data_IF_738120892102
#
_entry.id   IF_738120892102
#
_cell.length_a   1.000
_cell.length_b   1.000
_cell.length_c   1.000
_cell.angle_alpha   90.00
_cell.angle_beta   90.00
_cell.angle_gamma   90.00
#
_symmetry.space_group_name_H-M   'P 1'
#
loop_
_entity.id
_entity.type
_entity.pdbx_description
1 polymer ?
#
# COMPACT_ATOMS: atom_id res chain seq x y z
N UNK A 1 11.24 -9.42 -56.99
CA UNK A 1 11.17 -9.58 -55.65
C UNK A 1 12.53 -9.95 -54.47
N UNK A 2 12.94 -8.61 -54.81
CA UNK A 2 13.86 -8.33 -53.27
C UNK A 2 13.95 -7.39 -52.64
N UNK A 3 13.02 -6.05 -52.99
CA UNK A 3 12.74 -4.87 -51.99
C UNK A 3 11.63 -5.10 -51.17
N UNK A 4 10.58 -6.23 -51.15
CA UNK A 4 9.63 -6.42 -50.02
C UNK A 4 10.36 -6.91 -48.93
N UNK A 5 11.66 -7.32 -48.64
CA UNK A 5 12.01 -8.17 -47.51
C UNK A 5 12.35 -6.91 -46.91
N UNK A 6 13.56 -6.01 -46.94
CA UNK A 6 13.75 -5.08 -46.29
C UNK A 6 12.77 -4.43 -45.49
N UNK A 7 11.56 -4.21 -46.03
CA UNK A 7 10.32 -3.63 -45.50
C UNK A 7 9.73 -4.96 -43.67
N UNK A 8 9.62 -6.11 -44.18
CA UNK A 8 9.15 -6.93 -43.29
C UNK A 8 10.31 -6.68 -42.44
N UNK A 9 11.33 -6.78 -42.04
CA UNK A 9 12.49 -6.39 -41.20
C UNK A 9 12.51 -5.53 -40.23
N UNK A 10 12.26 -4.42 -40.67
CA UNK A 10 11.62 -2.86 -39.82
C UNK A 10 11.10 -3.23 -38.81
N UNK A 11 9.80 -4.06 -39.46
CA UNK A 11 8.38 -3.68 -38.50
C UNK A 11 8.53 -4.97 -37.00
N UNK A 12 9.24 -5.41 -37.11
CA UNK A 12 9.52 -6.35 -35.92
C UNK A 12 10.49 -5.96 -34.92
N UNK A 13 11.07 -4.67 -34.67
CA UNK A 13 11.87 -3.90 -34.02
C UNK A 13 11.25 -3.07 -32.57
N UNK A 14 9.68 -2.57 -33.23
CA UNK A 14 8.85 -1.70 -32.71
C UNK A 14 7.96 -2.91 -31.66
N UNK A 15 7.90 -3.76 -31.45
CA UNK A 15 7.25 -4.78 -30.31
C UNK A 15 7.89 -5.05 -29.54
N UNK A 16 8.87 -4.71 -28.46
CA UNK A 16 10.12 -4.77 -27.73
C UNK A 16 9.60 -4.16 -26.56
N UNK A 17 9.43 -2.89 -26.60
CA UNK A 17 9.43 -1.67 -25.59
C UNK A 17 8.29 -2.00 -24.46
N UNK A 18 7.78 -3.32 -23.86
CA UNK A 18 7.16 -3.37 -21.99
C UNK A 18 8.01 -2.45 -21.94
N UNK A 19 7.61 -1.21 -21.84
CA UNK A 19 8.22 -0.20 -20.51
C UNK A 19 8.09 -0.87 -19.12
N UNK A 20 9.11 -1.44 -18.56
CA UNK A 20 9.37 -2.18 -17.33
C UNK A 20 8.86 -0.76 -16.46
N UNK A 21 8.06 -0.81 -15.44
CA UNK A 21 7.89 0.18 -14.80
C UNK A 21 8.48 -0.17 -13.68
N UNK A 22 9.53 1.46 -13.90
CA UNK A 22 10.58 1.87 -13.08
C UNK A 22 10.17 1.52 -11.71
N UNK A 23 10.82 0.79 -11.12
CA UNK A 23 10.56 0.49 -9.82
C UNK A 23 10.78 1.23 -8.75
N UNK A 24 11.53 2.28 -8.94
CA UNK A 24 11.77 3.48 -8.18
C UNK A 24 11.24 4.37 -8.21
N UNK A 25 10.04 4.21 -9.59
CA UNK A 25 8.65 5.36 -9.62
C UNK A 25 7.52 4.66 -9.62
N UNK A 26 7.82 3.41 -8.95
CA UNK A 26 5.86 2.71 -8.61
C UNK A 26 5.27 3.33 -7.49
N UNK A 27 4.96 4.33 -7.59
CA UNK A 27 4.39 4.81 -6.00
C UNK A 27 2.84 4.04 -5.86
N UNK A 28 2.42 3.40 -6.48
CA UNK A 28 1.24 2.43 -6.58
C UNK A 28 1.37 2.10 -5.10
N UNK A 29 2.28 2.19 -4.13
CA UNK A 29 2.51 0.92 -2.63
C UNK A 29 1.80 2.58 -1.77
N UNK A 30 2.11 3.77 -2.53
CA UNK A 30 2.08 5.14 -1.10
C UNK A 30 1.21 5.96 -1.67
N UNK A 31 0.22 5.48 -2.69
CA UNK A 31 -0.35 6.20 -3.53
C UNK A 31 -1.99 6.21 -2.51
N UNK A 32 -2.28 7.04 -2.34
CA UNK A 32 -4.20 7.27 -1.51
C UNK A 32 -4.62 6.25 -2.35
N UNK A 33 -6.07 5.02 -1.82
CA UNK A 33 -6.75 4.58 -2.24
C UNK A 33 -7.58 6.02 -2.68
N UNK A 34 -8.62 6.04 -4.02
CA UNK A 34 -9.81 6.80 -4.14
C UNK A 34 -11.05 7.07 -3.22
N UNK A 35 -11.34 8.14 -2.56
CA UNK A 35 -12.24 8.30 -1.79
C UNK A 35 -13.50 7.10 -1.74
N UNK A 36 -14.06 6.82 -2.84
CA UNK A 36 -14.86 6.00 -2.85
C UNK A 36 -14.61 4.86 -2.83
N UNK A 37 -13.04 3.94 -2.32
CA UNK A 37 -12.48 2.84 -2.16
C UNK A 37 -12.48 2.92 -1.03
N UNK A 38 -12.43 4.52 -0.10
CA UNK A 38 -12.07 4.02 1.25
C UNK A 38 -13.42 3.02 2.26
N UNK A 39 -12.73 2.36 2.75
CA UNK A 39 -13.56 1.55 3.19
C UNK A 39 -14.00 1.50 5.18
N UNK A 40 -12.82 2.64 5.57
CA UNK A 40 -12.76 3.75 6.68
C UNK A 40 -12.82 5.24 6.45
N UNK A 41 -13.91 5.59 6.87
CA UNK A 41 -14.26 7.21 5.72
C UNK A 41 -13.76 8.36 7.16
N UNK A 42 -13.06 9.03 6.71
CA UNK A 42 -12.36 9.89 7.82
C UNK A 42 -12.43 9.64 9.10
N UNK A 43 -11.39 8.55 9.24
CA UNK A 43 -11.06 8.06 10.31
C UNK A 43 -10.33 9.07 11.63
N UNK A 44 -11.05 8.66 13.03
CA UNK A 44 -9.98 9.48 13.97
C UNK A 44 -8.66 8.64 14.42
N UNK A 45 -7.90 8.83 13.67
CA UNK A 45 -6.22 8.60 14.04
C UNK A 45 -5.06 8.38 15.18
N UNK A 46 -5.35 7.60 15.77
CA UNK A 46 -4.66 6.95 17.08
C UNK A 46 -3.21 6.67 16.49
N UNK A 47 -2.00 7.03 17.26
CA UNK A 47 -0.78 6.91 17.06
C UNK A 47 -0.35 6.38 18.53
N UNK A 48 -0.01 5.07 18.83
CA UNK A 48 0.93 4.71 19.26
C UNK A 48 2.26 4.09 19.22
N UNK A 49 3.20 3.85 20.48
CA UNK A 49 5.03 3.91 19.92
C UNK A 49 4.87 2.50 20.90
N UNK A 50 5.46 1.10 20.47
CA UNK A 50 5.20 -0.41 20.89
C UNK A 50 6.68 -0.47 20.64
N UNK A 51 7.31 -1.34 21.17
CA UNK A 51 8.85 -1.99 20.47
C UNK A 51 8.29 -3.16 19.84
N UNK A 52 7.67 -3.86 20.37
CA UNK A 52 6.52 -4.92 19.78
C UNK A 52 5.82 -5.02 18.94
N UNK A 53 5.10 -3.60 18.00
CA UNK A 53 4.09 -3.35 17.47
C UNK A 53 3.28 -3.84 16.83
N UNK A 54 3.73 -5.39 16.18
CA UNK A 54 3.16 -6.18 15.90
C UNK A 54 2.40 -7.25 16.66
N UNK A 55 3.18 -7.93 17.53
CA UNK A 55 2.26 -8.85 18.60
C UNK A 55 1.10 -7.75 19.67
N UNK A 56 1.70 -6.19 19.70
CA UNK A 56 0.46 -5.07 20.41
C UNK A 56 -0.88 -5.72 19.14
N UNK A 57 -0.73 -5.33 18.22
CA UNK A 57 -2.15 -5.49 17.54
C UNK A 57 -3.02 -6.62 17.00
N UNK A 58 -2.06 -7.90 17.35
CA UNK A 58 -2.43 -9.39 17.35
C UNK A 58 -3.11 -9.40 18.58
N UNK A 59 -3.49 -8.74 19.75
CA UNK A 59 -4.03 -8.75 21.12
C UNK A 59 -4.69 -7.72 21.36
N UNK A 60 -5.00 -7.07 20.60
CA UNK A 60 -6.24 -6.05 20.62
C UNK A 60 -7.31 -7.12 20.68
N UNK A 61 -8.27 -6.99 21.36
CA UNK A 61 -9.22 -7.85 20.93
C UNK A 61 -10.88 -6.94 19.96
N UNK A 62 -10.89 -5.41 20.27
CA UNK A 62 -11.65 -4.71 19.89
C UNK A 62 -11.41 -3.89 18.49
N UNK A 63 -11.28 -4.77 17.66
CA UNK A 63 -10.95 -4.09 16.26
C UNK A 63 -12.00 -4.85 15.28
N UNK A 64 -12.17 -4.24 13.88
CA UNK A 64 -12.68 -5.40 12.96
C UNK A 64 -11.66 -5.75 12.00
N UNK A 65 -10.64 -5.19 11.93
CA UNK A 65 -9.25 -6.23 11.42
C UNK A 65 -7.82 -5.08 11.73
N UNK A 66 -6.75 -5.88 11.74
CA UNK A 66 -5.53 -5.10 11.56
C UNK A 66 -4.62 -5.73 10.21
N UNK A 67 -3.73 -4.87 10.21
CA UNK A 67 -2.52 -5.06 9.52
C UNK A 67 -1.31 -5.25 9.82
N UNK A 68 -0.12 -5.81 9.53
CA UNK A 68 1.33 -5.55 10.02
C UNK A 68 1.65 -5.20 8.79
N UNK A 69 2.64 -4.15 8.67
CA UNK A 69 3.52 -3.82 7.73
C UNK A 69 5.04 -3.36 8.15
N UNK A 70 6.21 -4.25 7.67
CA UNK A 70 7.37 -4.27 8.35
C UNK A 70 7.15 -4.33 9.94
N UNK A 71 8.21 -3.18 10.56
CA UNK A 71 8.09 -3.35 11.91
C UNK A 71 6.94 -2.63 12.55
N UNK A 72 5.63 -2.02 12.12
CA UNK A 72 4.59 -1.57 12.54
C UNK A 72 3.09 -2.47 11.94
N UNK A 73 2.44 -1.29 12.99
CA UNK A 73 0.66 -2.30 12.59
C UNK A 73 -0.38 -1.22 12.50
N UNK A 74 -1.57 -1.37 12.10
CA UNK A 74 -2.38 -0.77 12.19
C UNK A 74 -3.86 -1.62 12.36
N UNK A 75 -4.72 -1.22 13.23
CA UNK A 75 -5.42 -1.52 13.94
C UNK A 75 -7.12 -0.59 13.81
N UNK A 76 -7.87 -1.17 13.50
CA UNK A 76 -8.88 -0.33 12.77
C UNK A 76 -10.58 -0.61 13.39
N UNK A 77 -11.09 0.56 13.61
CA UNK A 77 -12.94 0.02 13.82
C UNK A 77 -13.77 0.72 12.57
N UNK A 78 -14.67 -0.12 12.16
CA UNK A 78 -15.41 0.44 11.01
C UNK A 78 -16.38 1.38 12.09
N UNK A 79 -17.07 0.51 13.22
CA UNK A 79 -18.31 1.48 13.43
C UNK A 79 -17.81 2.32 14.39
N UNK A 80 -17.00 2.63 14.84
CA UNK A 80 -16.41 3.77 15.76
C UNK A 80 -15.23 4.92 14.65
N UNK A 81 -15.35 4.49 13.62
CA UNK A 81 -14.21 5.27 12.56
C UNK A 81 -13.05 5.82 13.29
N UNK A 82 -12.11 4.73 13.93
CA UNK A 82 -11.01 4.60 13.86
C UNK A 82 -10.13 3.66 13.49
N UNK A 83 -8.99 4.60 13.66
CA UNK A 83 -7.65 3.84 12.95
C UNK A 83 -6.44 3.97 14.13
N UNK A 84 -6.29 2.94 14.84
CA UNK A 84 -5.12 2.94 15.77
C UNK A 84 -3.69 2.59 14.77
N UNK A 85 -2.58 3.53 14.40
CA UNK A 85 -1.29 3.05 14.24
C UNK A 85 -0.53 2.80 15.50
N UNK A 86 0.16 1.69 14.97
CA UNK A 86 0.97 1.05 15.84
C UNK A 86 3.00 1.25 15.55
N UNK A 87 3.44 2.11 16.09
CA UNK A 87 5.06 2.22 15.51
C UNK A 87 5.91 1.59 16.24
N UNK A 88 7.33 1.49 16.10
CA UNK A 88 8.35 1.29 16.97
C UNK A 88 9.26 2.32 16.59
N UNK A 89 10.21 2.52 17.77
CA UNK A 89 11.32 3.80 17.62
C UNK A 89 12.25 3.95 16.33
N UNK A 90 12.07 3.07 15.14
CA UNK A 90 12.74 2.95 14.15
C UNK A 90 11.69 3.18 12.91
N UNK A 91 10.75 3.48 13.12
CA UNK A 91 9.70 3.21 11.63
C UNK A 91 9.65 4.64 11.16
N UNK A 92 9.72 4.68 10.11
CA UNK A 92 10.09 5.46 9.15
C UNK A 92 8.50 6.30 8.73
N UNK A 93 8.71 7.42 8.10
CA UNK A 93 7.98 8.09 7.42
C UNK A 93 6.71 7.50 6.25
N UNK A 94 7.70 6.87 5.91
CA UNK A 94 6.92 6.33 4.68
C UNK A 94 6.09 4.90 4.96
N UNK A 95 6.67 3.99 6.00
CA UNK A 95 6.18 2.86 6.74
C UNK A 95 4.89 3.43 7.32
N UNK A 96 4.68 4.54 8.08
CA UNK A 96 3.64 5.50 8.61
C UNK A 96 2.80 5.49 7.66
N UNK A 97 3.21 6.18 6.34
CA UNK A 97 2.02 6.37 5.54
C UNK A 97 1.57 5.10 5.00
N UNK A 98 1.90 3.63 4.44
CA UNK A 98 1.58 2.63 4.43
C UNK A 98 0.18 1.76 5.11
N UNK A 99 0.66 2.44 6.60
CA UNK A 99 0.34 1.65 7.65
C UNK A 99 -1.12 2.63 7.45
N UNK A 100 -1.35 3.90 7.22
CA UNK A 100 -2.29 5.02 7.34
C UNK A 100 -3.32 4.32 5.84
N UNK A 101 -2.29 3.88 4.69
CA UNK A 101 -2.87 3.63 3.56
C UNK A 101 -3.97 2.34 3.94
N UNK A 102 -3.34 1.33 4.64
CA UNK A 102 -3.96 0.06 5.03
C UNK A 102 -5.07 0.49 6.16
N UNK A 103 -5.42 1.52 6.68
CA UNK A 103 -6.06 1.97 7.69
C UNK A 103 -7.52 2.01 6.73
N UNK A 104 -7.31 2.99 5.47
CA UNK A 104 -7.92 3.45 4.62
C UNK A 104 -8.60 2.39 3.93
N UNK A 105 -7.97 1.78 3.77
CA UNK A 105 -8.68 0.17 2.75
C UNK A 105 -9.17 -0.58 3.45
N UNK A 106 -9.10 -0.62 4.85
CA UNK A 106 -9.64 -1.46 5.82
C UNK A 106 -8.58 -3.06 5.76
N UNK A 107 -7.63 -2.83 5.04
CA UNK A 107 -6.35 -3.91 4.63
C UNK A 107 -6.62 -4.15 3.79
N UNK A 108 -7.17 -4.00 2.41
CA UNK A 108 -7.81 -4.37 1.11
C UNK A 108 -6.52 -3.84 -0.02
N UNK A 109 -6.17 -4.82 -1.03
CA UNK A 109 -5.14 -4.40 -1.59
C UNK A 109 -5.90 -3.41 -2.52
N UNK A 110 -5.32 -2.21 -2.46
CA UNK A 110 -5.52 -0.91 -3.45
C UNK A 110 -6.18 -1.20 -5.08
#
# INVERSE_FOLDING_TARGET
>A
MKRLACLVLGLASTWGWAQSRDALLDFSLVAPPATDRHKIVQPVVQWVVKPEAADHCAQIQEHDGFAVWQEGCVYWSRAQSTCTIVTTGRTTHSQVGRLFLLCLSGGEPA
#
